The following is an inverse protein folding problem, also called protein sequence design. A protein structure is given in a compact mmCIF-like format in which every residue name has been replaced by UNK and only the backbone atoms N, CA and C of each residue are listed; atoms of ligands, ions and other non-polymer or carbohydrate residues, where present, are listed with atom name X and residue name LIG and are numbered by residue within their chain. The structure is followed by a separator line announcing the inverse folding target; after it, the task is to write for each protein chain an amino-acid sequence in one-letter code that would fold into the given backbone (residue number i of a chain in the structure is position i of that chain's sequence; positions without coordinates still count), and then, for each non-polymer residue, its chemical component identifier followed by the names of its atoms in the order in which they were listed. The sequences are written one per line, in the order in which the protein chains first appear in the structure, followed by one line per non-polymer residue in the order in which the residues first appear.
data_IF_942996399205
#
_entry.id   IF_942996399205
#
_cell.length_a   1.000
_cell.length_b   1.000
_cell.length_c   1.000
_cell.angle_alpha   90.00
_cell.angle_beta   90.00
_cell.angle_gamma   90.00
#
_symmetry.space_group_name_H-M   'P 1'
#
loop_
_entity.id
_entity.type
_entity.pdbx_description
1 polymer ?
#
# COMPACT_ATOMS: atom_id res chain seq x y z
N UNK A 1 7.75 -22.07 -2.82
CA UNK A 1 8.54 -21.19 -1.34
C UNK A 1 8.13 -19.61 -1.02
N UNK A 2 8.19 -19.57 0.45
CA UNK A 2 8.01 -18.43 1.27
C UNK A 2 9.00 -17.27 1.27
N UNK A 3 8.24 -16.40 1.21
CA UNK A 3 8.61 -14.74 1.30
C UNK A 3 8.80 -14.36 2.52
N UNK A 4 9.34 -14.67 4.02
CA UNK A 4 9.07 -14.05 5.17
C UNK A 4 9.23 -12.34 5.11
N UNK A 5 8.49 -11.85 5.92
CA UNK A 5 8.97 -10.35 5.71
C UNK A 5 10.14 -9.96 6.75
N UNK A 6 10.82 -9.38 6.95
CA UNK A 6 11.75 -9.33 7.66
C UNK A 6 11.63 -7.68 8.37
N UNK A 7 11.47 -7.49 9.80
CA UNK A 7 10.78 -6.13 10.37
C UNK A 7 11.84 -5.89 11.41
N UNK A 8 12.07 -4.73 12.16
CA UNK A 8 12.72 -5.02 13.62
C UNK A 8 13.21 -6.25 14.14
N UNK A 9 14.17 -6.04 13.44
CA UNK A 9 15.09 -7.26 13.83
C UNK A 9 14.34 -9.31 14.14
N UNK A 10 12.93 -8.92 13.22
CA UNK A 10 12.03 -10.14 12.94
C UNK A 10 11.85 -10.82 12.11
N UNK A 11 11.31 -12.12 11.94
CA UNK A 11 10.89 -12.65 10.84
C UNK A 11 10.07 -13.39 11.75
N UNK A 12 8.78 -13.11 11.93
CA UNK A 12 7.54 -13.24 12.13
C UNK A 12 5.87 -13.94 11.14
N UNK A 13 6.22 -13.05 9.99
CA UNK A 13 5.13 -13.43 8.73
C UNK A 13 5.47 -13.19 7.44
N UNK A 14 5.05 -14.03 6.60
CA UNK A 14 5.64 -14.26 4.96
C UNK A 14 3.91 -14.35 4.36
N UNK A 15 4.82 -14.22 2.89
CA UNK A 15 3.71 -15.80 1.91
C UNK A 15 4.37 -16.56 1.47
N UNK A 16 3.94 -17.42 1.24
CA UNK A 16 3.99 -18.49 0.10
C UNK A 16 3.57 -18.07 -1.20
N UNK A 17 4.93 -18.11 -2.08
CA UNK A 17 4.19 -17.94 -3.53
C UNK A 17 4.98 -18.99 -4.34
N UNK A 18 4.18 -19.29 -5.86
CA UNK A 18 4.24 -20.12 -6.40
C UNK A 18 5.06 -19.13 -7.71
N UNK A 19 6.39 -19.72 -8.24
CA UNK A 19 6.79 -19.17 -9.20
C UNK A 19 6.08 -19.80 -10.61
N UNK A 20 5.62 -18.69 -11.69
CA UNK A 20 5.03 -18.75 -12.72
C UNK A 20 5.92 -18.60 -13.65
N UNK A 21 6.65 -18.27 -13.83
CA UNK A 21 7.84 -17.50 -14.96
C UNK A 21 9.21 -17.12 -14.97
N UNK A 22 10.12 -17.83 -15.32
CA UNK A 22 11.22 -17.03 -14.99
C UNK A 22 11.54 -15.94 -16.62
N UNK A 23 11.51 -14.17 -16.21
CA UNK A 23 11.24 -13.65 -17.01
C UNK A 23 12.56 -13.47 -17.73
N UNK A 24 14.03 -13.15 -17.14
CA UNK A 24 15.17 -12.92 -17.79
C UNK A 24 15.73 -14.06 -16.77
N UNK A 25 17.29 -14.27 -17.14
CA UNK A 25 18.13 -15.32 -16.34
C UNK A 25 19.43 -13.98 -16.75
N UNK A 26 19.96 -14.34 -15.92
CA UNK A 26 21.60 -13.47 -15.54
C UNK A 26 22.50 -13.65 -15.99
N UNK A 27 24.17 -13.67 -16.38
CA UNK A 27 25.27 -14.65 -16.57
C UNK A 27 25.89 -14.66 -15.13
N UNK A 28 25.36 -13.83 -13.74
CA UNK A 28 25.60 -14.03 -12.13
C UNK A 28 24.81 -15.31 -11.73
N UNK A 29 23.76 -15.79 -12.89
CA UNK A 29 23.12 -16.74 -12.34
C UNK A 29 21.72 -15.77 -11.48
N UNK A 30 21.70 -14.91 -11.49
CA UNK A 30 20.54 -13.94 -10.48
C UNK A 30 19.36 -14.13 -12.09
N UNK A 31 17.73 -13.96 -11.66
CA UNK A 31 16.73 -14.14 -12.37
C UNK A 31 15.50 -13.23 -12.08
N UNK A 32 15.27 -13.01 -12.98
CA UNK A 32 13.84 -12.01 -12.78
C UNK A 32 13.02 -13.17 -12.80
N UNK A 33 11.76 -13.15 -12.35
CA UNK A 33 10.87 -13.64 -11.91
C UNK A 33 9.18 -13.34 -11.82
N UNK A 34 8.18 -14.00 -12.09
CA UNK A 34 7.06 -13.55 -12.07
C UNK A 34 6.61 -14.88 -11.14
N UNK A 35 5.65 -14.31 -9.82
CA UNK A 35 5.38 -15.45 -8.82
C UNK A 35 4.50 -15.12 -8.44
N UNK A 36 3.36 -15.72 -7.93
CA UNK A 36 2.03 -15.64 -7.60
C UNK A 36 1.69 -15.79 -5.99
N UNK A 37 1.39 -14.81 -5.21
CA UNK A 37 0.63 -15.27 -4.20
C UNK A 37 0.15 -16.31 -3.81
N UNK A 38 0.06 -17.17 -2.61
CA UNK A 38 -1.04 -18.45 -2.34
C UNK A 38 -1.28 -18.17 -0.99
N UNK A 39 -0.64 -18.16 0.01
CA UNK A 39 -1.01 -18.20 1.28
C UNK A 39 -0.17 -17.17 2.38
N UNK A 40 -0.88 -17.04 3.27
CA UNK A 40 -0.14 -16.09 4.11
C UNK A 40 0.69 -17.29 5.74
N UNK A 41 1.54 -17.25 6.10
CA UNK A 41 2.06 -17.81 6.94
C UNK A 41 2.80 -17.05 7.85
N UNK A 42 2.54 -17.59 9.28
CA UNK A 42 3.50 -17.14 10.29
C UNK A 42 4.58 -18.27 10.59
N UNK A 43 5.94 -17.64 10.55
CA UNK A 43 7.04 -18.32 11.02
C UNK A 43 7.23 -19.06 12.17
N UNK A 44 6.70 -20.44 12.53
CA UNK A 44 7.66 -20.96 13.81
C UNK A 44 8.91 -21.09 14.06
N UNK A 45 9.93 -21.07 13.35
CA UNK A 45 11.24 -21.44 13.36
C UNK A 45 11.52 -21.02 12.18
N UNK A 46 12.95 -20.51 12.05
CA UNK A 46 13.78 -20.21 10.91
C UNK A 46 15.41 -20.08 10.87
N UNK A 47 15.76 -21.20 9.83
CA UNK A 47 17.45 -21.50 9.89
C UNK A 47 17.36 -20.78 8.88
N UNK A 48 18.94 -19.83 8.85
CA UNK A 48 19.40 -19.59 7.57
C UNK A 48 20.20 -20.29 6.70
N UNK A 49 20.32 -21.63 7.28
CA UNK A 49 20.90 -22.41 6.62
C UNK A 49 20.55 -24.19 6.91
N UNK A 50 19.36 -24.51 6.26
CA UNK A 50 18.46 -25.51 6.56
C UNK A 50 18.90 -26.67 6.12
N UNK A 51 19.54 -27.36 6.64
CA UNK A 51 20.45 -29.02 6.96
C UNK A 51 21.47 -28.51 5.62
N UNK A 52 22.19 -27.97 5.97
CA UNK A 52 23.69 -27.46 5.17
C UNK A 52 23.37 -27.17 3.67
N UNK A 53 21.89 -26.61 3.17
CA UNK A 53 21.85 -26.10 2.18
C UNK A 53 22.26 -24.47 1.99
N UNK A 54 22.13 -24.22 0.93
CA UNK A 54 22.52 -22.85 0.06
C UNK A 54 21.37 -21.87 0.71
N UNK A 55 20.48 -22.49 0.98
CA UNK A 55 18.81 -21.48 1.08
C UNK A 55 18.37 -21.55 2.79
N UNK A 56 18.03 -20.75 2.76
CA UNK A 56 17.65 -20.88 3.90
C UNK A 56 16.02 -21.29 4.16
N UNK A 57 15.62 -21.70 5.40
CA UNK A 57 14.13 -22.75 5.88
C UNK A 57 13.90 -22.46 7.30
N UNK A 58 12.71 -23.20 7.16
CA UNK A 58 11.66 -23.10 8.45
C UNK A 58 10.70 -23.73 8.71
N UNK A 59 9.94 -24.04 9.82
CA UNK A 59 8.40 -23.98 9.79
C UNK A 59 7.83 -23.12 9.85
N UNK A 60 6.66 -23.23 9.29
CA UNK A 60 5.38 -22.11 9.16
C UNK A 60 4.41 -22.69 9.26
N UNK A 61 3.31 -21.94 9.96
CA UNK A 61 1.45 -22.44 10.34
C UNK A 61 1.17 -21.55 9.41
N UNK A 62 0.31 -21.75 8.31
CA UNK A 62 -0.47 -21.16 7.79
C UNK A 62 -1.44 -20.78 8.05
N UNK A 63 -2.24 -19.48 7.79
CA UNK A 63 -3.35 -18.72 8.18
C UNK A 63 -4.34 -18.80 7.43
N UNK A 64 -5.35 -19.29 8.10
CA UNK A 64 -6.75 -19.59 7.04
C UNK A 64 -7.76 -17.68 6.94
N UNK A 65 -7.49 -17.30 5.93
CA UNK A 65 -8.21 -16.03 5.69
C UNK A 65 -9.81 -16.10 5.61
N UNK A 66 -10.36 -15.20 6.50
CA UNK A 66 -11.62 -15.33 6.72
C UNK A 66 -12.87 -14.04 5.77
N UNK A 67 -13.14 -14.81 4.77
CA UNK A 67 -13.94 -13.61 3.68
C UNK A 67 -15.15 -13.09 4.48
N UNK A 68 -14.79 -12.44 5.53
CA UNK A 68 -16.20 -11.90 6.16
C UNK A 68 -16.72 -10.43 5.61
N UNK A 69 -16.09 -9.69 4.77
CA UNK A 69 -15.95 -8.66 4.23
C UNK A 69 -17.21 -8.26 3.93
N UNK A 70 -18.42 -6.79 4.11
CA UNK A 70 -19.60 -7.19 3.74
C UNK A 70 -18.78 -5.71 2.09
N UNK A 71 -19.99 -6.58 0.89
CA UNK A 71 -19.55 -5.93 0.08
C UNK A 71 -20.22 -4.47 0.04
N UNK A 72 -21.14 -3.67 0.96
CA UNK A 72 -21.00 -2.10 1.47
C UNK A 72 -19.54 -1.70 1.91
N UNK A 73 -19.04 -1.87 2.75
CA UNK A 73 -17.76 -2.05 3.10
C UNK A 73 -16.58 -2.00 2.11
N UNK A 74 -16.70 -2.49 1.36
CA UNK A 74 -15.78 -2.71 0.09
C UNK A 74 -15.89 -2.02 -0.54
N UNK A 75 -16.81 -1.40 -1.09
CA UNK A 75 -17.71 -0.20 -1.68
C UNK A 75 -17.11 1.06 -1.52
N UNK A 76 -17.61 1.47 -0.17
CA UNK A 76 -17.09 2.03 0.98
C UNK A 76 -15.08 2.80 0.61
N UNK A 77 -14.24 1.28 0.98
CA UNK A 77 -13.41 1.80 0.24
C UNK A 77 -12.94 2.22 -0.77
N UNK A 78 -13.39 1.43 -2.11
CA UNK A 78 -13.11 2.02 -3.26
C UNK A 78 -13.91 3.53 -3.95
N UNK A 79 -14.58 3.81 -2.65
CA UNK A 79 -15.24 5.50 -2.85
C UNK A 79 -13.83 5.75 -2.73
N UNK A 80 -13.61 5.93 -1.20
CA UNK A 80 -12.56 6.47 -0.61
C UNK A 80 -11.23 6.66 -1.21
N UNK A 81 -10.83 5.66 -1.95
CA UNK A 81 -9.57 5.36 -2.65
C UNK A 81 -9.84 6.60 -4.08
N UNK A 82 -11.15 6.17 -4.49
CA UNK A 82 -11.40 6.99 -5.71
C UNK A 82 -11.12 8.39 -5.24
N UNK A 83 -11.87 8.84 -4.01
CA UNK A 83 -11.56 10.30 -3.64
C UNK A 83 -10.03 10.68 -3.56
N UNK A 84 -8.86 9.69 -2.93
CA UNK A 84 -7.83 10.17 -2.76
C UNK A 84 -6.95 10.81 -3.88
N UNK A 85 -7.35 9.33 -4.82
CA UNK A 85 -6.50 9.50 -6.41
C UNK A 85 -7.50 11.08 -7.02
N UNK A 86 -8.37 11.48 -6.96
CA UNK A 86 -8.76 12.29 -7.58
C UNK A 86 -7.97 13.73 -6.48
N UNK A 87 -7.87 13.61 -5.43
CA UNK A 87 -6.79 15.00 -4.72
C UNK A 87 -6.07 15.03 -5.20
N UNK A 88 -5.16 13.61 -5.56
CA UNK A 88 -3.68 13.27 -5.90
C UNK A 88 -3.71 14.27 -7.07
N UNK A 89 -4.67 13.99 -8.24
CA UNK A 89 -4.87 14.63 -9.19
C UNK A 89 -3.92 13.32 -10.45
N UNK A 90 -4.54 12.12 -9.75
CA UNK A 90 -3.83 10.90 -10.74
C UNK A 90 -5.18 10.16 -11.17
N UNK A 91 -4.82 9.42 -12.64
CA UNK A 91 -6.03 8.76 -12.94
C UNK A 91 -6.27 7.46 -12.12
N UNK A 92 -7.35 7.44 -11.56
CA UNK A 92 -7.86 5.75 -10.93
C UNK A 92 -8.99 4.94 -11.58
N UNK A 93 -8.22 4.09 -12.23
CA UNK A 93 -8.43 2.92 -13.20
C UNK A 93 -9.93 2.40 -12.24
N UNK A 94 -10.79 1.98 -12.72
CA UNK A 94 -12.20 1.43 -12.35
C UNK A 94 -11.60 0.68 -11.84
N UNK A 95 -12.30 -0.38 -10.47
CA UNK A 95 -11.78 -1.57 -9.99
C UNK A 95 -13.22 -2.31 -9.49
N UNK A 96 -14.01 -3.40 -10.76
CA UNK A 96 -15.22 -4.30 -9.86
C UNK A 96 -15.24 -4.58 -8.78
N UNK A 97 -16.46 -4.98 -7.96
CA UNK A 97 -16.85 -5.05 -6.90
C UNK A 97 -15.80 -6.34 -6.59
N UNK A 98 -16.47 -7.58 -7.61
CA UNK A 98 -16.10 -8.88 -7.88
C UNK A 98 -14.66 -8.99 -7.74
N UNK A 99 -14.02 -8.39 -8.27
CA UNK A 99 -12.25 -8.38 -8.52
C UNK A 99 -11.58 -7.51 -6.89
N UNK A 100 -12.40 -7.12 -6.05
CA UNK A 100 -11.58 -6.33 -5.10
C UNK A 100 -11.10 -7.25 -4.35
N UNK A 101 -9.67 -6.98 -3.66
CA UNK A 101 -9.04 -8.12 -2.96
C UNK A 101 -8.69 -6.57 -2.16
N UNK A 102 -8.49 -6.89 -0.84
CA UNK A 102 -7.57 -6.03 -0.33
C UNK A 102 -5.97 -5.97 0.30
N UNK A 103 -5.84 -6.88 0.42
CA UNK A 103 -4.15 -7.41 0.04
C UNK A 103 -3.51 -6.69 -1.37
N UNK A 104 -4.05 -6.99 -2.46
CA UNK A 104 -3.64 -6.19 -3.73
C UNK A 104 -4.05 -5.25 -3.91
N UNK A 105 -4.95 -4.24 -3.01
CA UNK A 105 -4.90 -2.99 -3.00
C UNK A 105 -3.88 -1.87 -2.23
N UNK A 106 -3.30 -2.98 -1.58
CA UNK A 106 -2.28 -1.75 -0.13
C UNK A 106 -1.57 -0.99 -0.94
N UNK A 107 -1.03 -1.51 -1.61
CA UNK A 107 0.20 -0.74 -2.18
C UNK A 107 -0.45 0.43 -3.26
N UNK A 108 -1.76 0.46 -3.77
CA UNK A 108 -2.32 1.59 -3.77
C UNK A 108 -2.83 2.75 -3.65
N UNK A 109 -2.63 2.11 -1.60
CA UNK A 109 -3.71 3.65 -1.01
C UNK A 109 -2.18 4.29 -0.30
N UNK A 110 -1.04 4.16 -0.79
CA UNK A 110 0.14 4.60 0.13
C UNK A 110 0.72 4.52 1.73
N UNK A 111 -0.12 3.43 1.89
CA UNK A 111 0.42 2.44 3.09
C UNK A 111 2.08 2.32 3.80
N UNK A 112 2.60 2.44 4.61
CA UNK A 112 4.18 2.42 5.11
C UNK A 112 4.17 1.01 5.32
N UNK A 113 5.38 0.53 4.83
CA UNK A 113 6.13 -0.99 5.03
C UNK A 113 5.35 -1.52 6.72
N UNK A 114 5.27 -1.19 7.57
CA UNK A 114 5.17 -1.24 8.68
C UNK A 114 3.16 -1.58 8.64
N UNK A 115 3.10 -0.55 8.18
CA UNK A 115 1.70 -0.53 7.77
C UNK A 115 1.16 -1.82 6.90
N UNK A 116 1.54 -2.03 5.38
CA UNK A 116 1.49 -3.52 4.81
C UNK A 116 1.74 -4.81 5.25
N UNK A 117 2.67 -4.69 6.23
CA UNK A 117 3.18 -5.90 7.43
C UNK A 117 1.85 -5.96 8.30
N UNK A 118 1.36 -4.94 8.70
CA UNK A 118 0.47 -4.71 10.17
C UNK A 118 -1.32 -5.33 9.29
N UNK A 119 -1.39 -4.82 8.08
CA UNK A 119 -2.31 -5.51 6.98
C UNK A 119 -2.24 -6.97 6.61
N UNK A 120 -0.65 -7.59 6.60
CA UNK A 120 -0.64 -9.24 6.48
C UNK A 120 -1.06 -9.58 7.13
N UNK A 121 -1.04 -9.46 8.65
CA UNK A 121 -1.30 -10.66 9.95
C UNK A 121 -2.82 -10.12 9.99
N UNK A 122 -3.60 -9.43 9.02
CA UNK A 122 -4.85 -9.53 9.57
C UNK A 122 -5.41 -10.58 9.04
N UNK A 123 -6.09 -11.78 9.25
CA UNK A 123 -6.82 -12.94 8.76
C UNK A 123 -8.39 -12.46 8.36
N UNK A 124 -9.12 -11.78 8.98
CA UNK A 124 -10.51 -11.40 8.84
C UNK A 124 -10.40 -10.02 7.62
N UNK A 125 -11.46 -10.36 6.39
CA UNK A 125 -11.62 -8.93 5.66
C UNK A 125 -12.19 -7.96 5.93
N UNK A 126 -13.06 -8.31 7.20
CA UNK A 126 -13.97 -7.28 7.54
C UNK A 126 -12.53 -6.41 8.66
N UNK A 127 -11.93 -6.61 9.49
CA UNK A 127 -10.61 -6.78 9.97
C UNK A 127 -9.74 -5.52 9.33
N UNK A 128 -9.44 -6.03 8.00
CA UNK A 128 -8.55 -5.82 6.89
C UNK A 128 -8.96 -4.01 6.45
N UNK A 129 -10.70 -4.21 5.78
CA UNK A 129 -11.22 -2.91 5.37
C UNK A 129 -11.73 -2.14 6.64
N UNK A 130 -11.50 -2.07 7.83
CA UNK A 130 -11.76 -1.17 8.58
C UNK A 130 -10.60 -0.73 8.77
N UNK A 131 -9.19 -1.39 9.08
CA UNK A 131 -7.44 -1.07 8.77
C UNK A 131 -7.28 -0.20 7.33
N UNK A 132 -7.76 -0.30 6.31
CA UNK A 132 -7.66 0.25 5.24
C UNK A 132 -8.61 1.52 5.03
N UNK A 133 -10.04 1.71 6.28
CA UNK A 133 -10.40 2.32 6.01
C UNK A 133 -10.20 3.87 6.59
N UNK A 134 -9.73 3.82 8.01
CA UNK A 134 -9.11 4.10 8.84
C UNK A 134 -7.90 4.77 8.28
N UNK A 135 -7.14 4.30 7.61
CA UNK A 135 -5.85 4.70 6.72
C UNK A 135 -6.36 6.15 6.14
N UNK A 136 -7.18 5.72 5.21
CA UNK A 136 -8.43 6.47 3.96
C UNK A 136 -7.98 7.89 4.80
N UNK A 137 -9.02 7.67 5.86
CA UNK A 137 -9.86 8.89 6.28
C UNK A 137 -8.90 9.74 6.50
N UNK A 138 -7.70 9.24 6.89
CA UNK A 138 -6.15 10.09 7.57
C UNK A 138 -5.46 10.60 6.63
N UNK A 139 -5.30 9.94 5.57
CA UNK A 139 -4.76 10.60 4.38
C UNK A 139 -5.26 11.51 3.87
N UNK A 140 -6.32 11.38 3.46
CA UNK A 140 -7.64 11.81 2.72
C UNK A 140 -7.49 14.04 3.40
N UNK A 141 -7.46 13.40 5.00
CA UNK A 141 -7.77 14.68 5.86
C UNK A 141 -6.47 15.69 5.67
N UNK A 142 -5.25 15.16 5.22
CA UNK A 142 -4.10 15.58 5.73
C UNK A 142 -3.80 16.42 4.14
N UNK A 143 -3.89 15.38 2.84
CA UNK A 143 -3.78 15.88 1.98
C UNK A 143 -4.75 16.94 1.41
N UNK A 144 -5.96 16.82 1.67
CA UNK A 144 -7.15 18.12 1.40
C UNK A 144 -6.22 18.97 2.30
N UNK A 145 -5.81 18.92 3.36
CA UNK A 145 -5.00 20.08 4.36
C UNK A 145 -3.84 21.01 3.58
N UNK A 146 -3.05 19.65 3.28
CA UNK A 146 -1.43 20.26 1.90
C UNK A 146 -1.82 21.17 0.62
N UNK A 147 -3.04 20.60 0.43
CA UNK A 147 -3.38 21.40 -0.84
C UNK A 147 -4.12 22.46 -0.97
N UNK A 148 -4.93 23.22 0.61
CA UNK A 148 -5.33 24.23 0.91
C UNK A 148 -4.41 25.32 1.21
N UNK A 149 -3.46 24.70 1.40
CA UNK A 149 -2.14 25.22 2.16
C UNK A 149 -1.16 25.36 0.66
N UNK A 150 -1.61 24.71 -0.27
CA UNK A 150 -0.41 24.70 -1.71
C UNK A 150 -0.70 26.22 -2.33
N UNK A 151 -2.46 26.11 -2.29
CA UNK A 151 -3.24 27.29 -2.98
C UNK A 151 -3.06 28.67 -2.46
N UNK A 152 -2.98 28.35 -0.93
CA UNK A 152 -2.52 29.96 0.12
C UNK A 152 -1.51 30.01 -0.22
N UNK A 153 -0.20 29.65 -0.54
CA UNK A 153 1.22 29.81 -0.90
C UNK A 153 0.96 30.46 -2.58
N UNK A 154 0.51 29.80 -3.31
CA UNK A 154 0.29 30.25 -4.51
C UNK A 154 -0.49 31.72 -4.97
N UNK A 155 -1.61 31.97 -3.93
CA UNK A 155 -2.24 32.65 -3.92
C UNK A 155 -1.42 34.07 -3.55
N UNK A 156 -0.52 34.10 -2.15
CA UNK A 156 0.44 34.88 -1.55
C UNK A 156 1.88 35.09 -2.41
N UNK A 157 2.18 33.90 -3.17
CA UNK A 157 3.25 34.49 -4.23
C UNK A 157 2.67 35.23 -5.23
N UNK A 158 1.42 35.08 -5.90
CA UNK A 158 0.51 36.37 -7.23
C UNK A 158 0.90 37.51 -6.21
N UNK A 159 0.24 37.99 -5.33
CA UNK A 159 0.19 39.20 -4.35
C UNK A 159 1.84 39.63 -4.02
N UNK A 160 2.63 39.18 -3.96
CA UNK A 160 4.04 39.28 -4.35
C UNK A 160 5.11 39.77 -5.33
N UNK A 161 3.73 39.55 -6.63
CA UNK A 161 4.41 40.29 -7.86
C UNK A 161 3.76 41.62 -8.18
N UNK A 162 2.93 42.09 -7.44
CA UNK A 162 2.19 43.43 -7.60
C UNK A 162 3.03 44.72 -7.32
N UNK A 163 3.40 44.94 -8.17
CA UNK A 163 4.58 45.76 -8.09
C UNK A 163 4.25 47.27 -7.01
N UNK A 164 4.65 47.83 -6.58
CA UNK A 164 3.90 48.96 -5.75
C UNK A 164 3.71 50.20 -6.25
N UNK A 165 3.96 50.33 -7.40
CA UNK A 165 3.77 51.73 -8.23
C UNK A 165 2.45 51.73 -9.26
N UNK A 166 1.89 50.58 -8.68
CA UNK A 166 0.69 50.13 -9.39
C UNK A 166 -0.57 51.04 -8.53
N UNK A 167 -0.21 51.46 -7.23
CA UNK A 167 -0.96 52.08 -6.52
C UNK A 167 -1.50 53.32 -7.05
N UNK A 168 -0.71 54.15 -7.72
CA UNK A 168 -0.74 55.20 -8.65
C UNK A 168 -1.99 55.20 -9.22
N UNK A 169 -2.94 54.43 -9.75
CA UNK A 169 -3.72 54.73 -10.57
C UNK A 169 -4.83 54.53 -10.21
N UNK A 170 -5.15 54.43 -8.65
CA UNK A 170 -6.27 55.12 -7.82
C UNK A 170 -6.17 56.31 -7.56
N UNK A 171 -6.59 57.49 -7.93
CA UNK A 171 -6.82 58.96 -7.75
C UNK A 171 -8.18 58.77 -8.00
N UNK A 172 -8.67 58.96 -6.41
CA UNK A 172 -9.82 59.37 -5.95
C UNK A 172 -9.79 60.55 -6.72
#
# INVERSE_FOLDING_TARGET
FGIPVYINDNIAYGTEVQLMEVVNTYESGAMDVVCVARQIFKVISFDNTMNDRLYSGGEVEFIDIINDGEVSAKREVLNKLKELYQLMEVPFAPIEIEMFNSYALAHKMGLSFEQEYELLQLASEKERLQFIMNHLMVTIQVLKEVNRTKLLVELNGHFKNFDPLDFKAFKI
#
